data_IF_549703915527
#
_entry.id   IF_549703915527
#
_cell.length_a   1.000
_cell.length_b   1.000
_cell.length_c   1.000
_cell.angle_alpha   90.00
_cell.angle_beta   90.00
_cell.angle_gamma   90.00
#
_symmetry.space_group_name_H-M   'P 1'
#
loop_
_entity.id
_entity.type
_entity.pdbx_description
1 polymer ?
#
# COMPACT_ATOMS: atom_id res chain seq x y z
N UNK A 1 6.88 14.57 2.58
CA UNK A 1 6.66 13.06 1.91
C UNK A 1 7.51 12.52 2.14
N UNK A 2 8.80 12.51 2.32
CA UNK A 2 9.78 11.00 2.14
C UNK A 2 9.63 10.53 3.49
N UNK A 3 9.72 11.44 4.68
CA UNK A 3 9.65 10.61 5.97
C UNK A 3 8.33 9.86 6.64
N UNK A 4 7.33 10.16 5.94
CA UNK A 4 6.07 9.84 6.47
C UNK A 4 5.53 8.43 5.51
N UNK A 5 6.45 8.47 3.94
CA UNK A 5 6.56 7.22 3.69
C UNK A 5 7.17 5.97 4.96
N UNK A 6 7.99 6.28 5.65
CA UNK A 6 8.37 5.44 6.35
C UNK A 6 8.10 5.08 7.69
N UNK A 7 6.51 5.70 8.14
CA UNK A 7 5.81 5.23 9.14
C UNK A 7 4.67 4.03 8.34
N UNK A 8 4.49 4.52 7.11
CA UNK A 8 3.49 2.95 6.49
C UNK A 8 4.20 1.89 6.24
N UNK A 9 3.27 0.82 6.50
CA UNK A 9 3.38 -0.56 6.44
C UNK A 9 3.94 -0.97 5.45
N UNK A 10 3.92 -0.31 4.71
CA UNK A 10 4.67 -0.98 2.95
C UNK A 10 5.23 -0.22 2.36
N UNK A 11 5.84 1.68 3.36
CA UNK A 11 6.23 2.72 2.47
C UNK A 11 7.83 2.68 2.36
N UNK A 12 8.40 1.82 3.43
CA UNK A 12 10.14 1.53 2.93
C UNK A 12 9.85 1.32 1.17
N UNK A 13 9.91 0.42 0.65
CA UNK A 13 9.87 0.11 -0.90
C UNK A 13 9.23 1.46 -1.55
N UNK A 14 8.39 2.48 -1.30
CA UNK A 14 8.56 3.40 -2.15
C UNK A 14 9.29 4.59 -1.20
N UNK A 15 9.74 5.01 -0.16
CA UNK A 15 10.94 5.60 0.18
C UNK A 15 12.24 5.37 -0.62
N UNK A 16 12.41 3.97 -0.73
CA UNK A 16 13.49 3.71 -1.33
C UNK A 16 13.63 3.84 -2.75
N UNK A 17 12.45 3.83 -3.53
CA UNK A 17 12.11 4.41 -5.21
C UNK A 17 12.02 5.91 -5.11
N UNK A 18 12.02 6.54 -3.99
CA UNK A 18 11.95 7.96 -4.08
C UNK A 18 13.51 8.71 -3.53
N UNK A 19 14.23 7.66 -2.97
CA UNK A 19 15.27 8.17 -2.75
C UNK A 19 16.42 8.00 -4.29
N UNK A 20 16.27 6.37 -4.76
CA UNK A 20 16.85 6.78 -5.76
C UNK A 20 16.72 7.61 -7.06
N UNK A 21 14.99 7.91 -7.29
CA UNK A 21 14.81 9.12 -8.34
C UNK A 21 15.00 10.58 -7.71
N UNK A 22 15.35 10.76 -6.57
CA UNK A 22 15.83 11.86 -6.12
C UNK A 22 17.59 12.27 -6.35
N UNK A 23 18.14 11.16 -5.94
CA UNK A 23 19.27 10.91 -6.50
C UNK A 23 19.62 11.20 -7.93
N UNK A 24 18.98 10.08 -8.76
CA UNK A 24 19.19 10.33 -10.07
C UNK A 24 18.97 11.75 -10.64
N UNK A 25 17.79 12.33 -10.58
CA UNK A 25 17.62 13.48 -10.65
C UNK A 25 18.67 14.86 -10.43
N UNK A 26 19.46 14.67 -9.16
CA UNK A 26 20.19 15.67 -8.76
C UNK A 26 21.76 15.61 -9.37
N UNK A 27 21.83 14.38 -9.24
CA UNK A 27 23.30 14.03 -10.13
C UNK A 27 23.12 14.46 -11.63
N UNK A 28 22.05 14.38 -12.20
CA UNK A 28 21.91 14.91 -13.46
C UNK A 28 22.15 16.53 -13.51
N UNK A 29 21.73 17.30 -12.47
CA UNK A 29 21.51 18.70 -12.31
C UNK A 29 23.38 19.01 -11.88
N UNK A 30 23.96 17.98 -11.55
CA UNK A 30 25.60 18.54 -11.25
C UNK A 30 25.37 19.83 -10.74
N UNK A 31 24.70 20.33 -9.78
CA UNK A 31 24.62 21.18 -8.88
C UNK A 31 24.69 20.75 -7.59
N UNK A 32 26.27 21.45 -6.81
CA UNK A 32 26.77 21.50 -5.59
C UNK A 32 25.54 21.57 -4.20
N UNK A 33 24.62 22.49 -4.73
CA UNK A 33 23.84 22.72 -3.43
C UNK A 33 22.37 21.67 -3.21
N UNK A 34 21.87 21.43 -4.92
CA UNK A 34 20.99 20.43 -4.71
C UNK A 34 21.48 19.22 -3.91
N UNK A 35 22.99 19.11 -4.26
CA UNK A 35 23.40 17.20 -3.99
C UNK A 35 23.40 17.83 -2.27
N UNK A 36 24.06 18.88 -1.95
CA UNK A 36 24.36 18.54 -0.71
C UNK A 36 22.52 18.83 0.05
N UNK A 37 21.76 19.33 -0.09
CA UNK A 37 20.39 19.59 -0.04
C UNK A 37 19.86 18.02 0.09
N UNK A 38 20.01 17.37 -1.04
CA UNK A 38 19.50 16.17 -1.16
C UNK A 38 20.38 14.98 -0.17
N UNK A 39 21.51 15.02 0.22
CA UNK A 39 22.31 14.02 0.95
C UNK A 39 21.61 14.59 2.61
N UNK A 40 21.83 15.78 2.66
CA UNK A 40 21.34 16.04 3.80
C UNK A 40 19.91 15.64 4.46
N UNK A 41 19.14 15.57 3.43
CA UNK A 41 17.93 15.21 3.59
C UNK A 41 17.69 13.80 3.73
N UNK A 42 18.21 13.06 2.95
CA UNK A 42 18.47 11.84 2.80
C UNK A 42 19.11 10.58 4.38
N UNK A 43 19.95 11.76 4.64
CA UNK A 43 20.94 11.57 6.29
C UNK A 43 19.81 11.56 7.31
N UNK A 44 18.70 13.10 7.15
CA UNK A 44 17.80 13.18 7.88
C UNK A 44 17.20 12.20 7.93
N UNK A 45 16.52 12.51 6.95
CA UNK A 45 15.20 10.86 6.84
C UNK A 45 15.56 9.39 7.36
N UNK A 46 17.32 9.04 7.05
CA UNK A 46 17.54 8.29 7.46
C UNK A 46 18.10 7.73 9.07
N UNK A 47 18.40 8.89 9.88
CA UNK A 47 18.54 9.17 11.33
C UNK A 47 17.01 8.98 11.63
N UNK A 48 15.95 9.66 11.28
CA UNK A 48 14.70 9.90 11.89
C UNK A 48 14.05 7.76 11.95
N UNK A 49 14.32 7.55 10.69
CA UNK A 49 13.96 5.89 10.44
C UNK A 49 14.81 5.23 11.65
N UNK A 50 16.01 5.11 11.39
CA UNK A 50 16.59 4.66 12.77
C UNK A 50 16.13 4.95 13.78
N UNK A 51 15.94 5.96 14.35
CA UNK A 51 15.39 6.52 15.85
C UNK A 51 14.07 5.87 16.26
N UNK A 52 12.65 6.30 15.27
CA UNK A 52 11.58 5.68 15.07
C UNK A 52 11.34 3.78 14.80
N UNK A 53 12.42 3.18 14.18
CA UNK A 53 12.15 1.93 13.81
C UNK A 53 13.03 0.79 14.42
N UNK A 54 14.09 1.41 15.29
CA UNK A 54 15.14 0.91 15.28
C UNK A 54 15.14 1.46 17.61
N UNK A 55 15.95 2.70 17.28
CA UNK A 55 16.39 2.96 18.86
C UNK A 55 14.98 3.22 19.90
N UNK A 56 13.87 3.79 19.94
CA UNK A 56 12.87 4.45 20.31
C UNK A 56 12.43 3.05 20.86
N UNK A 57 11.62 1.99 19.62
CA UNK A 57 11.52 0.72 20.06
C UNK A 57 11.91 0.10 20.84
N UNK A 58 13.13 -0.03 21.19
CA UNK A 58 14.21 -0.68 22.07
C UNK A 58 13.77 -0.17 23.06
N UNK A 59 14.38 0.73 23.38
CA UNK A 59 14.23 2.13 24.21
C UNK A 59 12.52 1.73 25.35
N UNK A 60 11.89 1.21 24.67
CA UNK A 60 10.12 1.11 25.52
C UNK A 60 9.94 -0.33 25.37
N UNK A 61 11.15 -1.27 25.25
CA UNK A 61 10.98 -2.53 25.00
C UNK A 61 9.87 -3.40 24.42
N UNK A 62 9.49 -2.37 23.28
CA UNK A 62 8.27 -2.92 22.76
C UNK A 62 8.61 -4.42 21.52
N UNK A 63 7.57 -5.31 21.83
CA UNK A 63 7.66 -6.36 20.93
C UNK A 63 7.70 -6.14 19.73
N UNK A 64 8.73 -6.56 19.10
CA UNK A 64 9.13 -7.05 17.71
C UNK A 64 7.87 -7.48 16.75
N UNK A 65 7.48 -7.06 15.70
CA UNK A 65 6.72 -7.48 14.69
C UNK A 65 7.45 -8.57 14.09
N UNK A 66 6.19 -10.07 13.77
CA UNK A 66 6.76 -11.07 13.68
C UNK A 66 7.22 -10.99 12.13
N UNK A 67 8.43 -11.68 11.51
CA UNK A 67 8.92 -11.32 10.63
C UNK A 67 7.87 -12.24 9.31
N UNK A 68 6.87 -12.87 9.50
CA UNK A 68 6.02 -13.25 8.85
C UNK A 68 4.60 -12.31 8.70
N UNK A 69 4.90 -10.86 9.26
CA UNK A 69 3.54 -10.04 8.75
C UNK A 69 3.34 -9.88 7.49
N UNK A 70 4.78 -8.82 6.90
CA UNK A 70 4.80 -8.58 5.66
C UNK A 70 4.81 -9.71 4.47
N UNK A 71 4.66 -11.22 5.03
CA UNK A 71 4.57 -12.18 3.72
C UNK A 71 3.03 -12.33 3.83
N UNK A 72 2.19 -12.36 4.07
CA UNK A 72 0.79 -12.53 4.42
C UNK A 72 0.24 -12.07 2.97
N UNK A 73 0.48 -10.81 2.67
CA UNK A 73 -0.27 -10.81 0.61
C UNK A 73 0.65 -11.93 0.18
N UNK A 74 1.77 -12.21 0.33
CA UNK A 74 2.13 -13.33 -0.58
C UNK A 74 2.00 -14.69 -0.50
N UNK A 75 1.32 -14.86 0.82
CA UNK A 75 0.79 -15.99 1.41
C UNK A 75 -0.46 -16.50 0.50
N UNK A 76 -1.30 -15.25 0.37
CA UNK A 76 -2.35 -14.88 -0.19
C UNK A 76 -2.55 -15.62 -1.27
N UNK A 77 -1.19 -15.20 -2.01
CA UNK A 77 -1.06 -15.30 -3.87
C UNK A 77 -1.00 -17.17 -3.95
N UNK A 78 -0.31 -17.44 -3.17
CA UNK A 78 -0.35 -19.06 -3.34
C UNK A 78 -1.53 -19.75 -2.99
N UNK A 79 -2.07 -19.21 -1.64
CA UNK A 79 -3.66 -19.90 -1.50
C UNK A 79 -4.61 -20.10 -2.74
N UNK A 80 -4.39 -18.75 -2.82
CA UNK A 80 -5.29 -18.22 -4.52
C UNK A 80 -4.83 -19.85 -5.87
N UNK A 81 -3.74 -19.93 -5.78
CA UNK A 81 -3.41 -21.17 -6.74
C UNK A 81 -3.70 -22.22 -6.33
N UNK A 82 -3.60 -22.74 -4.81
CA UNK A 82 -4.50 -24.15 -4.53
C UNK A 82 -5.83 -24.24 -4.58
N UNK A 83 -6.79 -22.55 -4.36
CA UNK A 83 -7.86 -23.02 -4.48
C UNK A 83 -8.71 -22.49 -6.00
N UNK A 84 -7.52 -22.48 -7.15
CA UNK A 84 -7.82 -22.38 -8.94
C UNK A 84 -7.82 -24.15 -9.01
N UNK A 85 -7.34 -24.92 -8.15
CA UNK A 85 -6.90 -26.21 -8.60
C UNK A 85 -5.63 -26.18 -9.35
N UNK A 86 -4.65 -25.35 -8.94
CA UNK A 86 -3.40 -25.54 -10.08
C UNK A 86 -1.44 -25.39 -9.38
N UNK A 87 -2.17 -25.92 -7.99
CA UNK A 87 -0.83 -25.86 -6.93
C UNK A 87 0.10 -27.01 -8.02
N UNK A 88 -0.39 -28.31 -8.40
CA UNK A 88 0.08 -29.71 -9.26
C UNK A 88 1.75 -28.52 -10.09
N UNK A 89 1.46 -27.86 -10.76
CA UNK A 89 1.88 -27.04 -11.39
C UNK A 89 3.29 -27.00 -10.93
N UNK A 90 3.16 -26.20 -9.60
CA UNK A 90 4.17 -25.42 -9.08
C UNK A 90 5.44 -26.81 -8.32
N UNK A 91 6.51 -26.31 -7.76
CA UNK A 91 7.64 -27.56 -7.93
C UNK A 91 7.40 -27.74 -6.60
N UNK A 92 7.87 -29.22 -6.58
CA UNK A 92 7.20 -29.93 -4.79
C UNK A 92 7.96 -29.31 -3.70
N UNK A 93 9.04 -28.70 -4.23
CA UNK A 93 9.83 -28.00 -2.76
C UNK A 93 9.12 -26.70 -2.46
N UNK A 94 8.72 -26.03 -3.14
CA UNK A 94 7.88 -24.62 -3.48
C UNK A 94 6.60 -24.96 -2.55
N UNK A 95 5.83 -26.11 -3.38
CA UNK A 95 4.76 -26.56 -1.90
C UNK A 95 4.89 -27.51 -0.41
N UNK A 96 5.73 -28.44 -0.84
CA UNK A 96 6.24 -28.51 0.83
C UNK A 96 6.49 -27.47 1.65
N UNK A 97 7.03 -25.99 1.21
CA UNK A 97 8.11 -24.75 1.65
C UNK A 97 6.25 -24.46 2.25
N UNK A 98 5.29 -23.97 1.37
CA UNK A 98 3.80 -23.54 1.85
C UNK A 98 3.53 -24.28 2.63
N UNK A 99 3.08 -25.57 2.33
CA UNK A 99 2.36 -26.34 3.05
C UNK A 99 2.92 -26.24 4.56
N UNK A 100 3.86 -26.07 5.17
CA UNK A 100 4.24 -25.52 6.34
C UNK A 100 3.55 -25.23 7.57
N UNK A 101 2.98 -23.80 6.95
CA UNK A 101 2.19 -22.65 6.85
C UNK A 101 0.48 -23.08 7.05
N UNK A 102 0.27 -23.32 6.06
CA UNK A 102 -1.53 -24.35 6.08
C UNK A 102 -1.53 -25.42 5.13
N UNK A 103 -2.14 -26.33 4.99
CA UNK A 103 -2.42 -27.47 4.87
C UNK A 103 -3.53 -27.12 3.87
N UNK A 104 -3.74 -27.35 2.12
CA UNK A 104 -4.07 -27.24 1.43
C UNK A 104 -5.76 -27.23 1.87
N UNK A 105 -5.88 -28.04 2.39
CA UNK A 105 -7.83 -27.58 2.92
C UNK A 105 -8.09 -26.50 3.36
N UNK A 106 -6.88 -26.28 4.35
CA UNK A 106 -7.18 -24.91 5.01
C UNK A 106 -7.19 -23.69 4.23
N UNK A 107 -6.08 -23.81 2.76
CA UNK A 107 -6.65 -22.78 2.13
C UNK A 107 -7.86 -22.57 1.62
N UNK A 108 -8.06 -23.51 0.90
CA UNK A 108 -9.47 -23.73 0.20
C UNK A 108 -10.62 -23.45 1.11
N UNK A 109 -10.30 -23.71 2.52
CA UNK A 109 -11.46 -23.78 3.76
C UNK A 109 -11.74 -21.59 3.85
N UNK A 110 -10.04 -20.88 3.96
CA UNK A 110 -10.46 -19.88 4.31
C UNK A 110 -9.53 -19.02 3.51
N UNK A 111 -9.02 -19.24 2.62
CA UNK A 111 -9.01 -18.15 1.11
C UNK A 111 -10.23 -17.39 0.99
N UNK A 112 -10.06 -16.31 1.31
CA UNK A 112 -11.06 -14.99 0.66
C UNK A 112 -9.74 -13.84 -0.12
N UNK A 113 -10.57 -13.78 -1.56
CA UNK A 113 -10.10 -12.85 -2.61
C UNK A 113 -9.65 -11.87 -2.44
N UNK A 114 -10.41 -10.70 -0.94
CA UNK A 114 -10.81 -9.56 -0.51
C UNK A 114 -9.96 -9.48 0.75
N UNK A 115 -9.68 -10.54 1.35
CA UNK A 115 -9.02 -9.87 3.06
C UNK A 115 -7.88 -11.29 3.05
N UNK A 116 -7.03 -10.85 3.44
CA UNK A 116 -5.98 -11.55 3.60
C UNK A 116 -5.78 -12.49 5.09
N UNK A 117 -6.63 -11.66 5.97
CA UNK A 117 -6.30 -11.90 7.28
C UNK A 117 -7.32 -12.83 7.80
N UNK A 118 -8.41 -13.46 6.59
CA UNK A 118 -9.12 -14.48 6.82
C UNK A 118 -8.04 -15.70 7.22
N UNK A 119 -7.27 -16.11 6.33
CA UNK A 119 -6.30 -17.33 6.55
C UNK A 119 -5.96 -17.39 7.69
N UNK A 120 -4.72 -15.90 8.07
CA UNK A 120 -3.96 -15.82 9.37
C UNK A 120 -4.79 -16.00 10.34
N UNK A 121 -6.23 -15.84 11.01
CA UNK A 121 -6.82 -15.87 11.85
C UNK A 121 -7.82 -16.93 12.19
N UNK A 122 -7.94 -18.10 10.79
CA UNK A 122 -8.15 -19.16 11.35
C UNK A 122 -7.34 -20.46 10.99
N UNK A 123 -5.70 -20.24 11.08
CA UNK A 123 -5.08 -20.82 10.99
C UNK A 123 -4.00 -20.90 12.33
N UNK A 124 -4.11 -21.79 12.80
CA UNK A 124 -3.30 -22.19 14.58
C UNK A 124 -2.14 -22.18 13.74
N UNK A 125 -1.45 -21.10 14.56
CA UNK A 125 0.21 -21.04 14.54
C UNK A 125 0.89 -20.12 13.08
N UNK A 126 0.17 -19.73 12.53
CA UNK A 126 0.14 -19.15 11.11
C UNK A 126 1.32 -18.03 10.92
N UNK A 127 1.49 -17.26 11.83
CA UNK A 127 2.26 -16.41 11.64
C UNK A 127 4.01 -16.72 11.96
N UNK A 128 3.75 -17.76 13.18
CA UNK A 128 4.81 -18.17 13.78
C UNK A 128 5.34 -19.25 12.82
N UNK A 129 4.58 -20.14 12.16
CA UNK A 129 5.33 -20.88 10.51
C UNK A 129 5.58 -20.13 9.61
N UNK A 130 5.10 -18.82 9.09
CA UNK A 130 4.74 -17.94 8.09
C UNK A 130 6.63 -17.37 8.35
N UNK A 131 7.11 -17.04 10.08
CA UNK A 131 7.85 -16.73 10.31
C UNK A 131 9.03 -17.34 10.18
N UNK A 132 8.64 -18.42 9.63
CA UNK A 132 9.96 -19.59 9.95
C UNK A 132 10.51 -19.78 8.08
N UNK A 133 9.34 -19.18 7.27
CA UNK A 133 9.95 -19.02 5.96
C UNK A 133 11.04 -18.28 5.84
N UNK A 134 12.04 -17.83 4.97
CA UNK A 134 12.71 -16.84 4.31
C UNK A 134 12.64 -15.90 3.38
N UNK A 135 12.14 -14.79 4.16
CA UNK A 135 11.72 -13.44 2.60
C UNK A 135 12.39 -13.93 1.14
N UNK A 136 13.31 -14.76 1.32
CA UNK A 136 14.03 -14.93 -0.26
C UNK A 136 12.99 -16.01 -1.09
N UNK A 137 12.98 -17.30 0.04
CA UNK A 137 12.12 -18.14 -0.41
C UNK A 137 10.97 -17.82 -0.41
N UNK A 138 10.19 -17.20 0.03
CA UNK A 138 9.14 -16.48 -0.07
C UNK A 138 8.55 -15.96 -1.52
N UNK A 139 9.59 -14.81 -1.67
CA UNK A 139 9.60 -13.98 -3.06
C UNK A 139 10.38 -14.99 -4.16
N UNK A 140 10.98 -16.18 -4.67
CA UNK A 140 11.36 -16.79 -5.38
C UNK A 140 9.99 -17.89 -5.49
N UNK A 141 9.72 -18.43 -4.51
CA UNK A 141 8.31 -19.14 -4.35
C UNK A 141 6.75 -18.72 -5.56
N UNK A 142 6.87 -17.22 -4.81
CA UNK A 142 5.60 -16.36 -5.40
C UNK A 142 5.84 -15.76 -6.81
N UNK A 143 7.14 -15.47 -7.71
CA UNK A 143 7.92 -15.16 -8.79
C UNK A 143 7.82 -16.77 -9.45
N UNK A 144 7.90 -17.35 -8.84
CA UNK A 144 7.29 -19.03 -9.62
C UNK A 144 6.22 -19.40 -9.54
N UNK A 145 5.23 -18.84 -8.98
CA UNK A 145 3.78 -18.95 -8.75
C UNK A 145 2.92 -18.23 -9.99
N UNK A 146 3.98 -16.83 -10.17
CA UNK A 146 3.18 -15.70 -11.47
C UNK A 146 3.78 -15.92 -12.50
N UNK A 147 5.06 -16.92 -12.49
CA UNK A 147 5.13 -17.30 -13.76
C UNK A 147 4.54 -18.22 -14.41
N UNK A 148 3.87 -19.19 -13.27
CA UNK A 148 3.21 -20.55 -13.83
C UNK A 148 1.73 -20.32 -14.18
N UNK A 149 0.99 -19.25 -13.65
CA UNK A 149 -0.25 -18.70 -13.31
C UNK A 149 -0.70 -17.56 -12.91
N UNK A 150 -0.13 -16.29 -14.15
CA UNK A 150 0.08 -15.06 -13.97
C UNK A 150 -1.28 -14.32 -13.84
N UNK A 151 -2.89 -14.82 -14.47
CA UNK A 151 -4.11 -14.83 -14.33
C UNK A 151 -4.54 -14.76 -12.62
N UNK A 152 -4.33 -16.04 -12.17
CA UNK A 152 -4.56 -16.50 -10.62
C UNK A 152 -4.04 -15.54 -9.82
N UNK A 153 -2.10 -15.37 -10.01
CA UNK A 153 -2.09 -14.10 -8.70
C UNK A 153 -2.28 -12.63 -9.05
N UNK A 154 -2.71 -12.47 -10.64
CA UNK A 154 -3.16 -11.25 -10.92
C UNK A 154 -4.48 -10.93 -10.05
N UNK A 155 -4.97 -11.87 -10.65
CA UNK A 155 -6.94 -11.81 -10.11
C UNK A 155 -7.22 -11.77 -8.51
N UNK A 156 -6.20 -12.68 -8.05
CA UNK A 156 -5.97 -12.57 -6.46
C UNK A 156 -5.48 -10.94 -5.74
N UNK A 157 -4.58 -10.36 -6.89
CA UNK A 157 -4.32 -8.62 -6.30
C UNK A 157 -5.40 -7.97 -6.53
N UNK A 158 -6.21 -7.91 -8.09
CA UNK A 158 -6.82 -7.06 -8.82
C UNK A 158 -7.87 -6.81 -7.49
N UNK A 159 -8.75 -8.20 -6.87
CA UNK A 159 -9.77 -8.56 -5.59
C UNK A 159 -9.08 -7.81 -5.01
N UNK A 160 -8.16 -7.78 -3.83
CA UNK A 160 -7.43 -7.29 -2.87
C UNK A 160 -7.24 -6.14 -3.00
N UNK A 161 -7.04 -5.64 -4.21
CA UNK A 161 -6.92 -4.12 -4.11
C UNK A 161 -8.12 -3.61 -4.75
N UNK A 162 -9.12 -3.62 -4.83
CA UNK A 162 -10.85 -3.71 -5.31
C UNK A 162 -11.17 -2.27 -5.13
N UNK A 163 -10.74 -1.52 -3.64
CA UNK A 163 -10.86 -0.27 -3.13
C UNK A 163 -9.99 0.72 -3.57
N UNK A 164 -8.53 0.45 -4.26
CA UNK A 164 -7.65 1.52 -4.74
C UNK A 164 -8.51 1.70 -6.28
N UNK A 165 -9.18 0.85 -7.33
CA UNK A 165 -9.06 0.64 -8.97
C UNK A 165 -10.46 0.43 -9.28
N UNK A 166 -11.26 0.59 -8.39
CA UNK A 166 -12.64 0.57 -8.51
C UNK A 166 -13.46 1.68 -8.18
N UNK A 167 -14.17 2.45 -8.80
CA UNK A 167 -14.54 3.53 -9.31
C UNK A 167 -15.95 3.38 -8.35
N UNK A 168 -16.62 1.98 -8.25
CA UNK A 168 -18.14 1.94 -7.55
C UNK A 168 -17.30 1.08 -6.54
N UNK A 169 -18.81 0.36 -5.61
CA UNK A 169 -18.94 -0.21 -4.22
C UNK A 169 -19.02 -1.47 -5.15
N UNK A 170 -17.97 -2.80 -4.48
CA UNK A 170 -18.24 -3.86 -4.91
C UNK A 170 -18.81 -4.62 -3.66
N UNK A 171 -20.00 -5.11 -3.92
CA UNK A 171 -20.92 -5.97 -2.56
C UNK A 171 -20.31 -7.33 -2.15
N UNK A 172 -18.86 -7.51 -2.52
CA UNK A 172 -18.18 -8.63 -1.71
C UNK A 172 -16.98 -7.96 -0.99
N UNK A 173 -16.86 -6.66 -1.37
CA UNK A 173 -15.44 -6.47 -1.09
C UNK A 173 -15.51 -5.59 0.53
N UNK A 174 -14.83 -6.17 1.55
CA UNK A 174 -14.45 -5.79 3.01
C UNK A 174 -14.56 -4.08 3.01
N UNK A 175 -13.72 -3.49 2.46
CA UNK A 175 -14.11 -2.51 2.17
C UNK A 175 -14.08 -1.06 3.41
N UNK A 176 -12.91 -1.00 3.80
CA UNK A 176 -13.04 -0.72 5.72
C UNK A 176 -12.42 0.55 5.35
N UNK A 177 -13.37 1.76 5.27
CA UNK A 177 -13.32 3.12 5.29
C UNK A 177 -13.45 4.12 6.44
N UNK A 178 -13.97 3.57 7.31
CA UNK A 178 -13.74 4.30 8.76
C UNK A 178 -13.98 3.01 9.64
N UNK A 179 -12.81 3.18 10.90
CA UNK A 179 -13.81 2.06 11.89
C UNK A 179 -14.17 2.77 12.77
N UNK A 180 -15.05 2.60 13.85
CA UNK A 180 -15.61 3.00 14.54
C UNK A 180 -15.87 2.68 15.87
N UNK A 181 -15.55 1.40 15.80
CA UNK A 181 -15.12 0.43 17.12
C UNK A 181 -13.48 -0.01 17.62
N UNK A 182 -13.51 0.47 18.66
CA UNK A 182 -11.70 -0.29 19.35
C UNK A 182 -11.88 -1.89 19.08
N UNK A 183 -11.08 -2.26 18.56
CA UNK A 183 -11.16 -4.41 19.03
C UNK A 183 -10.62 -4.15 20.34
N UNK A 184 -11.57 -5.17 20.79
CA UNK A 184 -11.72 -5.66 21.96
C UNK A 184 -10.47 -6.17 22.92
N UNK A 185 -9.58 -6.34 21.93
CA UNK A 185 -8.03 -6.78 22.32
C UNK A 185 -7.12 -5.38 22.77
N UNK A 186 -7.52 -4.34 22.11
CA UNK A 186 -7.07 -3.24 22.36
C UNK A 186 -7.48 -2.55 23.62
N UNK A 187 -8.51 -2.50 24.05
CA UNK A 187 -9.05 -2.00 25.03
C UNK A 187 -8.47 -3.14 26.05
N UNK A 188 -8.77 -4.37 26.38
CA UNK A 188 -8.23 -5.23 27.40
C UNK A 188 -7.05 -5.97 27.33
N UNK A 189 -6.12 -5.36 26.35
CA UNK A 189 -4.68 -5.66 27.06
C UNK A 189 -3.45 -4.40 26.89
N UNK A 190 -4.00 -3.40 25.81
CA UNK A 190 -3.21 -2.21 26.27
C UNK A 190 -4.22 -0.85 26.80
N UNK A 191 -5.29 -1.18 27.30
CA UNK A 191 -6.39 -0.30 28.04
C UNK A 191 -6.61 0.64 26.77
N UNK A 192 -6.57 0.80 25.84
CA UNK A 192 -6.98 1.94 24.77
C UNK A 192 -8.75 2.28 24.49
N UNK A 193 -8.82 3.56 25.09
CA UNK A 193 -9.76 3.79 24.90
C UNK A 193 -10.24 5.30 24.33
N UNK A 194 -11.30 5.20 23.41
CA UNK A 194 -11.45 6.38 22.78
C UNK A 194 -12.80 7.17 23.75
N UNK A 195 -11.78 8.31 23.42
CA UNK A 195 -12.64 9.62 24.26
C UNK A 195 -13.76 10.15 23.19
N UNK A 196 -15.29 9.87 22.96
CA UNK A 196 -15.62 10.96 22.56
C UNK A 196 -16.11 11.76 22.57
N UNK A 197 -15.97 13.14 21.40
CA UNK A 197 -16.01 13.84 21.62
C UNK A 197 -17.33 14.95 20.22
N UNK A 198 -17.87 16.22 20.03
CA UNK A 198 -18.51 16.68 19.17
C UNK A 198 -18.07 16.48 17.69
N UNK A 199 -16.05 16.62 17.54
CA UNK A 199 -15.92 16.05 16.35
C UNK A 199 -15.81 14.35 15.98
N UNK A 200 -15.88 13.76 16.95
CA UNK A 200 -16.09 12.43 16.29
C UNK A 200 -17.46 11.86 16.08
N UNK A 201 -18.38 12.16 16.85
CA UNK A 201 -20.09 12.47 16.29
C UNK A 201 -20.27 13.28 15.34
N UNK A 202 -19.46 14.35 14.82
CA UNK A 202 -19.52 14.64 13.34
C UNK A 202 -18.55 14.28 12.37
N UNK A 203 -17.41 13.24 12.51
CA UNK A 203 -16.79 12.64 11.46
C UNK A 203 -18.05 11.21 11.39
N UNK A 204 -18.84 10.47 12.69
CA UNK A 204 -19.37 9.31 12.84
C UNK A 204 -20.66 9.93 11.49
N UNK A 205 -21.11 10.75 11.44
CA UNK A 205 -22.02 11.47 10.91
C UNK A 205 -22.14 11.22 9.78
N UNK A 206 -20.77 12.16 8.98
CA UNK A 206 -20.12 12.04 8.05
C UNK A 206 -20.51 11.02 7.44
N UNK A 207 -19.81 10.17 7.67
CA UNK A 207 -19.17 8.55 7.99
C UNK A 207 -20.24 7.95 7.04
N UNK A 208 -21.72 8.62 7.99
CA UNK A 208 -22.78 7.28 8.22
C UNK A 208 -23.29 7.84 6.75
N UNK A 209 -23.42 9.18 6.76
CA UNK A 209 -24.26 9.83 5.33
C UNK A 209 -23.63 9.38 4.30
N UNK A 210 -22.18 9.17 4.17
CA UNK A 210 -21.34 9.42 2.78
C UNK A 210 -20.95 8.21 2.17
N UNK A 211 -20.97 6.98 3.15
CA UNK A 211 -20.50 5.64 3.12
C UNK A 211 -21.45 4.84 2.67
N UNK A 212 -22.57 5.08 3.32
CA UNK A 212 -23.72 4.32 3.04
C UNK A 212 -25.17 4.71 2.23
N UNK A 213 -25.61 6.21 2.33
CA UNK A 213 -26.78 6.42 2.02
C UNK A 213 -27.02 7.12 0.53
N UNK A 214 -25.72 7.31 0.13
CA UNK A 214 -25.33 7.86 -1.31
C UNK A 214 -24.33 7.23 -2.14
N UNK A 215 -24.59 6.83 -3.33
CA UNK A 215 -23.67 6.09 -4.36
C UNK A 215 -23.24 7.24 -4.73
N UNK A 216 -23.09 8.67 -4.90
CA UNK A 216 -22.63 9.45 -5.70
C UNK A 216 -21.36 9.81 -4.49
N UNK A 217 -21.73 10.04 -2.93
CA UNK A 217 -20.90 10.45 -1.95
C UNK A 217 -20.04 9.33 -1.81
N UNK A 218 -20.22 8.29 -1.81
CA UNK A 218 -19.91 7.03 -1.49
C UNK A 218 -18.25 6.86 -2.41
N UNK A 219 -18.92 6.90 -3.95
CA UNK A 219 -17.78 7.27 -4.78
C UNK A 219 -17.17 8.34 -4.49
N UNK A 220 -17.35 9.64 -4.53
CA UNK A 220 -16.53 10.72 -4.61
C UNK A 220 -15.35 11.19 -3.27
N UNK A 221 -16.32 9.88 -2.22
CA UNK A 221 -15.33 10.48 -0.49
C UNK A 221 -14.55 9.39 -0.37
N UNK A 222 -15.07 7.98 -0.76
CA UNK A 222 -13.98 7.15 -0.26
C UNK A 222 -13.70 5.79 -1.52
N UNK A 223 -13.97 6.10 -2.82
CA UNK A 223 -13.54 5.30 -3.57
C UNK A 223 -12.13 6.18 -4.09
N UNK A 224 -11.31 5.90 -3.88
CA UNK A 224 -9.65 6.37 -4.57
C UNK A 224 -9.86 5.82 -5.98
N UNK A 225 -10.66 4.83 -7.06
CA UNK A 225 -10.32 4.51 -8.01
C UNK A 225 -10.82 5.65 -9.15
N UNK A 226 -11.87 5.95 -8.82
CA UNK A 226 -12.29 7.35 -9.30
C UNK A 226 -11.15 8.66 -8.98
N UNK A 227 -10.30 9.20 -8.40
CA UNK A 227 -9.43 10.07 -8.45
C UNK A 227 -8.25 9.10 -9.08
N UNK A 228 -8.09 7.81 -8.98
CA UNK A 228 -6.62 7.06 -10.00
C UNK A 228 -6.91 7.04 -11.21
N UNK A 229 -8.45 7.33 -12.02
CA UNK A 229 -8.55 7.08 -13.12
C UNK A 229 -8.87 8.67 -13.81
N UNK A 230 -8.71 9.57 -12.72
CA UNK A 230 -8.50 10.63 -13.25
C UNK A 230 -7.38 11.30 -13.40
N UNK A 231 -6.41 10.89 -12.40
CA UNK A 231 -4.55 10.80 -12.59
C UNK A 231 -4.39 10.36 -13.39
N UNK A 232 -4.65 9.22 -13.95
CA UNK A 232 -4.45 8.16 -15.08
C UNK A 232 -5.05 9.27 -16.59
N UNK A 233 -5.88 10.06 -16.57
CA UNK A 233 -6.40 10.50 -17.51
C UNK A 233 -5.30 11.95 -17.66
N UNK A 234 -4.90 12.47 -16.91
CA UNK A 234 -4.20 14.06 -16.65
C UNK A 234 -2.80 13.20 -16.76
N UNK A 235 -2.02 12.18 -16.34
CA UNK A 235 -0.94 11.55 -16.84
C UNK A 235 -0.93 10.87 -18.55
N UNK A 236 -1.71 10.97 -19.22
CA UNK A 236 -1.66 10.00 -20.55
C UNK A 236 -1.61 11.56 -21.16
N UNK A 237 -2.64 12.86 -20.75
CA UNK A 237 -2.69 13.65 -21.50
C UNK A 237 -1.32 14.40 -21.72
N UNK A 238 -0.39 14.69 -20.37
CA UNK A 238 1.14 14.83 -20.01
C UNK A 238 1.87 14.48 -21.26
N UNK A 239 1.63 12.79 -21.39
CA UNK A 239 2.24 11.58 -22.13
C UNK A 239 1.91 12.56 -23.46
N UNK A 240 0.47 12.64 -24.00
CA UNK A 240 0.62 13.23 -25.46
C UNK A 240 1.23 14.27 -25.85
N UNK A 241 1.33 15.26 -24.60
CA UNK A 241 2.03 16.70 -24.84
C UNK A 241 3.58 16.42 -24.90
N UNK A 242 4.43 15.39 -24.25
CA UNK A 242 5.57 14.88 -24.07
C UNK A 242 6.03 15.93 -23.04
N UNK A 243 5.01 16.08 -22.04
CA UNK A 243 5.13 17.48 -20.66
C UNK A 243 6.28 16.88 -19.57
N UNK A 244 7.09 17.92 -19.56
CA UNK A 244 8.34 17.32 -18.25
C UNK A 244 7.87 17.01 -17.01
N UNK A 245 6.40 17.45 -16.79
CA UNK A 245 5.73 17.74 -15.51
C UNK A 245 4.86 16.02 -15.52
N UNK A 246 5.23 14.92 -16.53
CA UNK A 246 4.82 13.83 -16.09
C UNK A 246 5.83 13.14 -15.15
N UNK A 247 7.04 13.76 -14.90
CA UNK A 247 8.03 12.88 -14.07
C UNK A 247 7.45 13.35 -12.32
N UNK A 248 6.21 14.41 -11.69
CA UNK A 248 5.45 14.15 -11.23
C UNK A 248 4.79 13.09 -10.45
N UNK A 249 4.15 12.28 -11.34
CA UNK A 249 3.37 10.68 -11.32
C UNK A 249 4.16 10.40 -11.07
N UNK A 250 5.75 10.11 -11.09
CA UNK A 250 6.27 8.82 -10.94
C UNK A 250 6.21 8.30 -8.96
N UNK A 251 6.58 9.12 -8.13
CA UNK A 251 6.19 8.98 -6.92
C UNK A 251 4.82 8.33 -6.62
N UNK A 252 4.01 8.92 -7.40
CA UNK A 252 1.99 8.30 -6.96
C UNK A 252 2.20 6.72 -7.52
N UNK A 253 2.41 6.57 -9.20
CA UNK A 253 2.30 5.08 -9.54
C UNK A 253 3.41 4.57 -8.79
N UNK A 254 4.88 4.70 -8.53
CA UNK A 254 5.50 3.87 -7.49
C UNK A 254 4.97 3.74 -6.20
N UNK A 255 4.13 4.31 -5.64
CA UNK A 255 3.37 4.19 -4.51
C UNK A 255 2.15 3.02 -4.74
N UNK A 256 1.51 3.75 -5.42
CA UNK A 256 0.08 2.79 -6.30
C UNK A 256 0.73 1.81 -6.41
N UNK A 257 1.58 1.19 -6.98
CA UNK A 257 2.08 -0.30 -7.51
C UNK A 257 2.39 -1.09 -6.36
N UNK A 258 3.53 -0.37 -5.55
CA UNK A 258 3.55 -1.11 -4.36
C UNK A 258 2.90 -1.21 -3.36
N UNK A 259 1.33 -0.77 -3.05
CA UNK A 259 0.74 -0.86 -2.21
C UNK A 259 -0.50 -1.88 -3.13
N UNK A 260 -0.87 -1.53 -4.37
CA UNK A 260 -1.20 -2.79 -4.98
C UNK A 260 -0.38 -4.38 -5.05
N UNK A 261 0.87 -4.31 -4.50
CA UNK A 261 1.50 -5.45 -4.77
C UNK A 261 1.38 -5.77 -3.34
N UNK A 262 1.12 -5.31 -2.08
CA UNK A 262 1.32 -5.20 -0.67
C UNK A 262 0.60 -4.84 0.38
N UNK A 263 -0.55 -4.83 -0.23
CA UNK A 263 -1.95 -4.44 0.69
C UNK A 263 -2.72 -6.17 1.09
N UNK A 264 -2.39 -5.99 2.46
CA UNK A 264 -2.80 -7.40 3.04
C UNK A 264 -4.69 -6.94 3.08
N UNK A 265 -4.78 -6.15 2.98
CA UNK A 265 -7.03 -5.70 3.30
C UNK A 265 -7.53 -4.45 2.37
N UNK A 266 -8.26 -4.10 2.47
CA UNK A 266 -9.22 -3.52 1.87
C UNK A 266 -9.38 -2.26 2.79
N UNK A 267 -8.38 -1.92 3.31
CA UNK A 267 -8.77 -0.43 4.14
C UNK A 267 -8.17 0.79 3.65
N UNK A 268 -8.77 1.64 3.90
CA UNK A 268 -8.87 2.72 3.34
C UNK A 268 -7.62 3.86 3.35
N UNK A 269 -7.18 3.29 4.41
CA UNK A 269 -5.76 4.11 5.38
C UNK A 269 -4.84 3.89 4.29
N UNK A 270 -5.07 2.68 3.78
CA UNK A 270 -3.69 2.71 2.70
C UNK A 270 -3.64 3.57 1.00
N UNK A 271 -4.93 4.17 0.99
CA UNK A 271 -5.48 4.80 -0.42
C UNK A 271 -5.69 6.39 -0.47
N UNK A 272 -5.56 6.60 0.90
CA UNK A 272 -6.17 8.32 1.33
C UNK A 272 -5.45 9.15 0.24
N UNK A 273 -3.69 9.16 -0.20
CA UNK A 273 -2.63 9.40 -0.73
C UNK A 273 -3.09 9.63 -2.13
N UNK A 274 -3.57 8.85 -2.72
CA UNK A 274 -4.03 9.33 -3.87
C UNK A 274 -5.34 9.98 -4.30
N UNK A 275 -6.48 10.03 -3.37
CA UNK A 275 -6.77 10.92 -3.58
C UNK A 275 -6.60 12.53 -2.50
N UNK A 276 -5.66 12.52 -1.68
CA UNK A 276 -5.36 13.65 -1.44
C UNK A 276 -4.18 14.62 -2.18
N UNK A 277 -3.63 13.40 -2.76
CA UNK A 277 -2.31 14.31 -3.86
C UNK A 277 -3.26 15.11 -5.19
N UNK A 278 -4.11 14.00 -6.35
CA UNK A 278 -5.27 14.60 -6.93
C UNK A 278 -4.82 15.95 -6.86
N UNK A 279 -6.04 16.56 -6.06
CA UNK A 279 -5.68 18.31 -6.25
C UNK A 279 -4.49 19.36 -6.41
N UNK A 280 -3.56 18.59 -5.97
CA UNK A 280 -2.28 19.52 -6.01
C UNK A 280 -1.40 18.94 -7.41
N UNK A 281 -1.86 17.94 -8.03
CA UNK A 281 -1.53 17.08 -9.44
C UNK A 281 -2.36 17.73 -10.38
N UNK A 282 -3.35 18.41 -10.11
CA UNK A 282 -3.88 19.11 -10.76
C UNK A 282 -3.42 20.55 -11.47
N UNK A 283 -3.74 21.00 -9.80
CA UNK A 283 -3.32 22.36 -9.73
C UNK A 283 -1.42 22.75 -10.50
N UNK A 284 -0.34 21.56 -10.25
CA UNK A 284 0.96 21.61 -10.69
C UNK A 284 0.64 21.37 -12.39
N UNK A 285 -0.42 20.73 -12.66
CA UNK A 285 -0.38 20.71 -14.50
C UNK A 285 -1.10 21.87 -14.58
N UNK A 286 -1.91 22.57 -13.85
CA UNK A 286 -2.11 23.69 -14.81
C UNK A 286 -1.50 24.77 -14.64
N UNK A 287 -0.41 25.35 -14.11
CA UNK A 287 0.44 26.50 -14.39
C UNK A 287 1.43 26.57 -15.13
N UNK A 288 1.31 27.45 -16.31
CA UNK A 288 2.28 27.61 -17.48
C UNK A 288 3.55 27.77 -17.13
N UNK A 289 4.28 26.99 -17.50
CA UNK A 289 5.90 27.08 -17.51
C UNK A 289 6.63 27.92 -18.50
N UNK A 290 5.40 28.92 -19.49
CA UNK A 290 6.27 29.86 -19.80
C UNK A 290 6.53 31.19 -19.66
N UNK A 291 5.78 31.42 -18.27
CA UNK A 291 5.94 32.65 -17.34
C UNK A 291 7.18 33.08 -17.24
N UNK A 292 8.03 32.27 -16.60
CA UNK A 292 9.51 32.30 -16.00
C UNK A 292 10.20 32.41 -17.19
N UNK A 293 10.13 32.75 -18.46
CA UNK A 293 11.53 32.86 -19.48
C UNK A 293 11.20 34.70 -20.07
N UNK A 294 10.38 35.05 -19.68
CA UNK A 294 10.70 36.15 -20.01
C UNK A 294 10.68 37.79 -19.38
N UNK A 295 11.08 37.40 -17.71
CA UNK A 295 11.62 38.44 -17.02
C UNK A 295 13.15 38.78 -16.91
N UNK A 296 13.85 38.27 -17.75
CA UNK A 296 15.53 37.72 -17.59
C UNK A 296 16.00 39.14 -19.17
N UNK A 297 15.33 39.81 -19.30
CA UNK A 297 16.45 40.98 -20.61
C UNK A 297 15.10 42.21 -20.11
N UNK A 298 15.75 42.92 -19.12
CA UNK A 298 15.42 44.73 -19.71
C UNK A 298 17.00 45.28 -18.97
#
# INVERSE_FOLDING_TARGET
MLVISLFRFNGILAYIAMLIFAFAYVYRSRNKIQTRNYLASAAASLIVFLLISVIIPKQLNALPNPPGMKLRPIYQGYSAVYVSGNENDLNVESRKTIETVCTPKQMNEFYNPYFADTISSNTPKFLSNLSRISTGDAIRIYIEAALKHPGVILGDKFNLSVTMWSVTNDKFSYNNAYTTVIQKEMTDEFGVERTENKLTDAVKLLASATLMETYLSNTLIWRTGFYLALEFILMMYLLLQRDKRISLFIPAVCNGIIVFLTMPAQDYRYLWFIFLLFPFMVLACSVDLNENNKGGSS
#
